data_IF_717810477713
#
_entry.id   IF_717810477713
#
_cell.length_a   1.000
_cell.length_b   1.000
_cell.length_c   1.000
_cell.angle_alpha   90.00
_cell.angle_beta   90.00
_cell.angle_gamma   90.00
#
_symmetry.space_group_name_H-M   'P 1'
#
loop_
_entity.id
_entity.type
_entity.pdbx_description
1 polymer ?
#
# COMPACT_ATOMS: atom_id res chain seq x y z
N UNK A 1 -10.71 7.50 19.61
CA UNK A 1 -9.94 8.00 18.27
C UNK A 1 -10.57 7.79 17.18
N UNK A 2 -10.43 8.46 16.57
CA UNK A 2 -11.14 8.03 15.10
C UNK A 2 -9.80 7.94 14.40
N UNK A 3 -9.51 6.69 13.62
CA UNK A 3 -8.31 6.37 12.92
C UNK A 3 -8.83 6.59 11.50
N UNK A 4 -8.31 7.31 10.66
CA UNK A 4 -8.77 8.10 9.25
C UNK A 4 -8.67 6.47 8.27
N UNK A 5 -9.51 6.26 7.35
CA UNK A 5 -9.01 5.72 6.30
C UNK A 5 -9.23 4.67 5.07
N UNK A 6 -8.94 4.78 4.23
CA UNK A 6 -8.67 4.93 2.84
C UNK A 6 -10.30 4.87 2.77
N UNK A 7 -11.16 5.61 1.39
CA UNK A 7 -12.03 4.83 1.14
C UNK A 7 -12.41 3.82 0.08
N UNK A 8 -12.33 2.46 0.31
CA UNK A 8 -12.23 1.34 -0.32
C UNK A 8 -13.67 1.44 -0.82
N UNK A 9 -13.70 1.31 -2.27
CA UNK A 9 -14.65 1.45 -3.50
C UNK A 9 -15.21 0.23 -3.22
N UNK A 10 -16.99 -0.01 -3.37
CA UNK A 10 -17.92 -1.43 -2.97
C UNK A 10 -17.51 -1.90 -4.47
N UNK A 11 -17.10 -3.22 -4.58
CA UNK A 11 -17.44 -4.12 -5.97
C UNK A 11 -18.71 -5.07 -5.10
N UNK A 12 -19.21 -5.23 -6.65
CA UNK A 12 -20.24 -6.11 -6.57
C UNK A 12 -19.45 -7.74 -6.80
N UNK A 13 -20.08 -8.67 -6.10
CA UNK A 13 -20.38 -9.95 -5.81
C UNK A 13 -19.64 -11.02 -7.04
N UNK A 14 -19.86 -10.48 -8.22
CA UNK A 14 -18.74 -11.02 -9.66
C UNK A 14 -17.98 -10.39 -9.74
N UNK A 15 -17.92 -8.98 -9.42
CA UNK A 15 -16.15 -8.27 -9.67
C UNK A 15 -15.73 -8.91 -8.56
N UNK A 16 -15.96 -9.08 -7.39
CA UNK A 16 -14.94 -9.95 -6.18
C UNK A 16 -14.97 -11.50 -6.58
N UNK A 17 -15.79 -12.27 -7.40
CA UNK A 17 -15.03 -13.29 -7.99
C UNK A 17 -14.84 -13.43 -9.02
N UNK A 18 -14.47 -12.49 -9.47
CA UNK A 18 -13.52 -12.16 -11.04
C UNK A 18 -12.57 -12.39 -10.44
N UNK A 19 -11.85 -11.50 -9.64
CA UNK A 19 -10.37 -10.92 -9.04
C UNK A 19 -10.34 -12.49 -8.34
N UNK A 20 -11.19 -12.96 -7.27
CA UNK A 20 -10.61 -14.27 -7.33
C UNK A 20 -10.33 -15.73 -7.87
N UNK A 21 -10.97 -15.12 -9.06
CA UNK A 21 -10.52 -16.06 -10.19
C UNK A 21 -9.22 -16.28 -11.18
N UNK A 22 -8.75 -14.79 -10.94
CA UNK A 22 -7.55 -14.16 -11.47
C UNK A 22 -6.37 -14.49 -10.55
N UNK A 23 -6.81 -14.05 -9.22
CA UNK A 23 -5.56 -14.37 -8.09
C UNK A 23 -5.46 -15.94 -8.42
N UNK A 24 -6.30 -16.76 -8.13
CA UNK A 24 -5.92 -18.02 -8.09
C UNK A 24 -5.26 -18.34 -9.43
N UNK A 25 -5.79 -18.32 -10.52
CA UNK A 25 -5.53 -18.65 -11.98
C UNK A 25 -3.72 -18.22 -12.24
N UNK A 26 -3.59 -17.13 -11.59
CA UNK A 26 -2.32 -16.91 -11.56
C UNK A 26 -0.86 -17.11 -9.93
N UNK A 27 -1.66 -17.66 -8.81
CA UNK A 27 -1.32 -18.26 -7.67
C UNK A 27 0.38 -18.52 -7.74
N UNK A 28 0.51 -19.44 -8.62
CA UNK A 28 1.85 -19.49 -8.91
C UNK A 28 2.97 -18.51 -8.93
N UNK A 29 2.57 -17.41 -10.20
CA UNK A 29 3.37 -16.79 -10.12
C UNK A 29 3.57 -15.91 -9.83
N UNK A 30 2.07 -15.18 -8.63
CA UNK A 30 2.58 -14.58 -7.79
C UNK A 30 3.49 -14.67 -6.77
N UNK A 31 3.44 -16.31 -6.55
CA UNK A 31 4.18 -16.66 -5.14
C UNK A 31 5.92 -16.76 -5.56
N UNK A 32 6.22 -16.76 -7.03
CA UNK A 32 7.33 -16.71 -7.89
C UNK A 32 8.06 -14.77 -7.67
N UNK A 33 7.04 -14.36 -7.67
CA UNK A 33 7.08 -13.53 -7.52
C UNK A 33 7.61 -12.77 -5.88
N UNK A 34 6.82 -13.35 -5.29
CA UNK A 34 6.41 -13.02 -3.94
C UNK A 34 8.13 -13.76 -3.57
N UNK A 35 8.54 -14.87 -3.50
CA UNK A 35 9.87 -15.53 -3.09
C UNK A 35 11.18 -14.97 -4.09
N UNK A 36 10.93 -14.61 -4.60
CA UNK A 36 12.22 -13.91 -5.44
C UNK A 36 11.81 -11.87 -4.58
N UNK A 37 10.95 -11.61 -3.91
CA UNK A 37 11.01 -10.42 -3.15
C UNK A 37 11.54 -11.11 -1.74
N UNK A 38 11.37 -12.32 -0.97
CA UNK A 38 11.63 -12.68 -0.34
C UNK A 38 13.91 -12.97 -0.49
N UNK A 39 14.02 -13.29 -1.04
CA UNK A 39 15.26 -13.64 -1.53
C UNK A 39 16.07 -12.65 -1.81
N UNK A 40 15.62 -11.54 -1.88
CA UNK A 40 16.37 -10.12 -2.37
C UNK A 40 16.64 -9.74 -0.57
N UNK A 41 16.12 -9.89 0.14
CA UNK A 41 16.53 -9.55 1.64
C UNK A 41 16.79 -10.34 2.10
N UNK A 42 17.74 -10.02 3.81
CA UNK A 42 18.15 -10.63 4.35
C UNK A 42 17.65 -11.61 5.59
N UNK A 43 16.41 -11.94 5.00
CA UNK A 43 15.65 -12.66 5.96
C UNK A 43 16.35 -14.42 6.72
N UNK A 44 16.00 -14.88 7.56
CA UNK A 44 16.44 -16.33 8.50
C UNK A 44 15.66 -16.83 7.49
N UNK A 45 15.64 -18.74 7.68
CA UNK A 45 14.83 -19.60 6.94
C UNK A 45 13.10 -19.19 7.71
N UNK A 46 13.55 -19.27 9.43
CA UNK A 46 12.28 -19.10 9.91
C UNK A 46 11.35 -18.19 9.70
N UNK A 47 12.34 -16.95 9.43
CA UNK A 47 11.37 -15.80 9.06
C UNK A 47 10.70 -16.48 7.52
N UNK A 48 11.45 -16.74 6.76
CA UNK A 48 11.01 -16.70 5.24
C UNK A 48 9.74 -18.05 5.34
N UNK A 49 9.84 -18.47 6.35
CA UNK A 49 8.51 -19.50 5.95
C UNK A 49 7.70 -18.69 6.60
N UNK A 50 7.64 -18.41 7.41
CA UNK A 50 6.53 -17.60 7.97
C UNK A 50 6.04 -16.32 7.42
N UNK A 51 6.62 -15.58 5.80
CA UNK A 51 6.43 -14.75 5.11
C UNK A 51 5.54 -15.57 3.72
N UNK A 52 5.92 -16.64 3.38
CA UNK A 52 5.01 -17.85 3.19
C UNK A 52 4.01 -18.07 3.16
N UNK A 53 3.49 -18.38 4.75
CA UNK A 53 2.29 -18.75 5.35
C UNK A 53 1.63 -17.46 5.19
N UNK A 54 2.54 -16.34 5.27
CA UNK A 54 1.78 -14.93 5.30
C UNK A 54 0.90 -14.36 4.12
N UNK A 55 1.44 -15.18 2.99
CA UNK A 55 1.37 -14.52 1.46
C UNK A 55 0.36 -16.02 1.26
N UNK A 56 -0.05 -17.00 1.74
CA UNK A 56 -1.36 -17.76 1.21
C UNK A 56 -2.27 -17.61 2.33
N UNK A 57 -1.83 -16.76 3.42
CA UNK A 57 -3.32 -15.88 4.43
C UNK A 57 -3.43 -15.27 3.42
N UNK A 58 -2.89 -14.17 3.18
CA UNK A 58 -3.21 -13.05 2.65
C UNK A 58 -4.14 -13.19 1.05
N UNK A 59 -4.01 -14.37 0.22
CA UNK A 59 -4.49 -15.22 -0.82
C UNK A 59 -6.37 -15.74 0.07
N UNK A 60 -5.83 -16.38 0.68
CA UNK A 60 -6.81 -17.09 1.88
C UNK A 60 -7.64 -15.70 2.54
N UNK A 61 -7.64 -14.40 2.88
CA UNK A 61 -8.66 -13.88 3.68
C UNK A 61 -8.64 -12.44 2.98
N UNK A 62 -8.30 -12.41 1.34
CA UNK A 62 -8.64 -11.95 0.90
C UNK A 62 -10.03 -11.97 0.22
N UNK A 63 -10.30 -13.13 0.17
CA UNK A 63 -11.63 -13.41 -0.14
C UNK A 63 -12.37 -14.02 1.06
N UNK A 64 -12.05 -13.48 2.32
CA UNK A 64 -13.02 -13.72 3.02
C UNK A 64 -13.64 -11.95 3.59
N UNK A 65 -12.44 -11.20 3.20
CA UNK A 65 -12.93 -9.87 3.44
C UNK A 65 -13.83 -9.07 2.47
N UNK A 66 -13.49 -10.06 1.41
CA UNK A 66 -14.73 -9.65 0.06
C UNK A 66 -16.16 -10.00 0.60
N UNK A 67 -16.61 -10.49 1.77
CA UNK A 67 -17.81 -11.57 2.14
C UNK A 67 -18.55 -11.41 3.27
N UNK A 68 -17.17 -10.50 4.35
CA UNK A 68 -17.48 -9.54 5.94
C UNK A 68 -16.49 -9.14 6.62
N UNK A 69 -16.68 -7.08 5.73
CA UNK A 69 -15.88 -6.82 5.87
C UNK A 69 -14.84 -6.38 7.29
N UNK A 70 -15.95 -5.81 8.42
CA UNK A 70 -15.41 -5.76 9.76
C UNK A 70 -14.80 -7.10 10.54
N UNK A 71 -15.86 -8.01 10.13
CA UNK A 71 -15.12 -9.52 10.96
C UNK A 71 -14.13 -10.02 10.36
N UNK A 72 -14.03 -9.85 9.19
CA UNK A 72 -12.81 -10.77 8.65
C UNK A 72 -11.46 -9.89 8.57
N UNK A 73 -11.69 -8.40 8.59
CA UNK A 73 -10.73 -7.55 8.77
C UNK A 73 -9.78 -7.75 9.84
N UNK A 74 -11.10 -8.10 11.23
CA UNK A 74 -10.43 -7.95 12.27
C UNK A 74 -9.17 -9.44 12.61
N UNK A 75 -10.31 -10.67 11.83
CA UNK A 75 -9.36 -11.99 12.13
C UNK A 75 -7.87 -11.34 11.40
N UNK A 76 -8.00 -11.20 10.16
CA UNK A 76 -6.69 -11.43 9.10
C UNK A 76 -5.67 -10.27 10.08
N UNK A 77 -6.12 -9.33 10.92
CA UNK A 77 -5.20 -8.55 11.71
C UNK A 77 -5.20 -8.89 12.65
N UNK A 78 -5.70 -9.93 13.51
CA UNK A 78 -5.12 -10.85 14.62
C UNK A 78 -4.34 -11.77 13.99
N UNK A 79 -4.32 -12.43 12.99
CA UNK A 79 -3.12 -13.32 12.17
C UNK A 79 -1.99 -12.66 11.70
N UNK A 80 -2.01 -11.75 11.54
CA UNK A 80 -0.78 -10.63 11.74
C UNK A 80 -0.16 -10.75 13.09
N UNK A 81 -1.05 -10.39 14.00
CA UNK A 81 -0.38 -9.79 14.82
C UNK A 81 0.21 -10.86 15.84
N UNK A 82 -0.45 -11.62 15.69
CA UNK A 82 -0.26 -12.64 17.00
C UNK A 82 -0.10 -14.17 16.28
N UNK A 83 -0.08 -14.51 14.74
CA UNK A 83 0.22 -15.73 14.82
C UNK A 83 1.64 -15.27 13.19
N UNK A 84 2.27 -14.44 13.50
CA UNK A 84 3.01 -14.63 12.69
C UNK A 84 4.82 -13.91 13.85
N UNK A 85 4.94 -15.18 14.18
CA UNK A 85 6.17 -15.11 15.56
C UNK A 85 7.71 -14.25 14.80
N UNK A 86 8.15 -13.87 14.93
CA UNK A 86 9.71 -13.69 14.74
C UNK A 86 9.72 -12.36 13.58
N UNK A 87 8.72 -11.79 13.18
CA UNK A 87 8.87 -10.63 12.20
C UNK A 87 8.09 -9.47 12.99
N UNK A 88 8.67 -8.48 13.07
CA UNK A 88 8.67 -6.98 13.23
C UNK A 88 7.33 -6.06 12.53
N UNK A 89 6.85 -5.20 13.31
CA UNK A 89 5.47 -4.42 12.77
C UNK A 89 5.87 -4.03 11.13
N UNK A 90 7.45 -3.47 10.87
CA UNK A 90 7.82 -2.87 9.81
C UNK A 90 7.77 -3.67 8.79
N UNK A 91 8.28 -5.25 8.69
CA UNK A 91 8.40 -6.40 7.98
C UNK A 91 7.17 -6.97 7.48
N UNK A 92 6.15 -6.85 8.63
CA UNK A 92 4.32 -7.16 8.24
C UNK A 92 4.26 -6.10 7.63
N UNK A 93 4.19 -4.82 7.45
CA UNK A 93 3.98 -3.97 6.56
C UNK A 93 4.72 -3.70 5.43
N UNK A 94 5.71 -4.08 5.48
CA UNK A 94 6.54 -4.66 4.00
C UNK A 94 5.89 -5.54 3.15
N UNK A 95 5.35 -6.56 4.23
CA UNK A 95 4.54 -7.68 3.85
C UNK A 95 3.03 -7.43 2.97
N UNK A 96 2.40 -6.87 3.73
CA UNK A 96 1.47 -5.79 2.95
C UNK A 96 1.63 -5.36 1.51
N UNK A 97 2.82 -4.46 1.64
CA UNK A 97 3.32 -3.61 0.28
C UNK A 97 3.82 -4.45 -1.11
N UNK A 98 4.22 -5.45 -0.38
CA UNK A 98 4.93 -6.37 -1.71
C UNK A 98 3.50 -7.08 -2.03
N UNK A 99 2.83 -7.71 -1.90
CA UNK A 99 1.66 -8.39 -1.56
C UNK A 99 0.79 -7.53 -2.72
N UNK A 100 0.62 -6.46 -2.33
CA UNK A 100 -0.15 -5.28 -2.82
C UNK A 100 0.49 -5.41 -4.40
N UNK A 101 1.71 -5.26 -4.70
CA UNK A 101 2.64 -4.34 -5.84
C UNK A 101 2.26 -6.09 -6.44
N UNK A 102 2.38 -7.05 -6.17
CA UNK A 102 2.44 -8.34 -6.94
C UNK A 102 0.79 -8.50 -7.41
N UNK A 103 -0.19 -8.19 -6.76
CA UNK A 103 -1.78 -8.11 -6.94
C UNK A 103 -1.85 -7.34 -8.67
N UNK A 104 -1.69 -6.00 -7.48
CA UNK A 104 -1.13 -4.37 -8.89
C UNK A 104 -0.87 -4.89 -10.04
N UNK A 105 0.56 -5.44 -10.34
CA UNK A 105 1.12 -6.08 -11.60
C UNK A 105 0.07 -7.11 -12.00
N UNK A 106 -0.59 -8.16 -11.32
CA UNK A 106 -1.42 -8.65 -12.13
C UNK A 106 -2.47 -8.60 -12.30
N UNK A 107 -3.47 -7.40 -11.94
CA UNK A 107 -4.08 -6.76 -12.48
C UNK A 107 -4.02 -5.80 -13.53
N UNK A 108 -2.77 -5.40 -13.40
CA UNK A 108 -2.28 -4.47 -14.28
C UNK A 108 -2.03 -5.12 -15.88
N UNK A 109 -1.69 -6.35 -15.76
CA UNK A 109 -1.30 -7.20 -16.95
C UNK A 109 -2.59 -7.98 -17.78
N UNK A 110 -3.78 -8.47 -16.54
CA UNK A 110 -4.94 -8.64 -17.48
C UNK A 110 -5.83 -7.63 -17.43
N UNK A 111 -6.05 -6.78 -17.15
CA UNK A 111 -6.74 -6.05 -17.24
C UNK A 111 -6.48 -4.77 -18.77
N UNK A 112 -5.30 -5.14 -19.26
CA UNK A 112 -4.96 -4.73 -20.13
C UNK A 112 -5.98 -4.48 -21.65
N UNK A 113 -7.17 -5.12 -21.29
CA UNK A 113 -7.69 -5.45 -22.13
C UNK A 113 -9.19 -4.99 -21.73
N UNK A 114 -10.02 -4.73 -21.04
CA UNK A 114 -10.96 -4.20 -20.29
C UNK A 114 -11.00 -2.88 -20.39
N UNK A 115 -12.04 -2.14 -20.48
CA UNK A 115 -12.29 -0.22 -20.64
C UNK A 115 -11.10 0.15 -19.29
N UNK A 116 -10.22 1.28 -19.51
CA UNK A 116 -9.48 1.73 -18.81
C UNK A 116 -10.30 2.32 -17.25
N UNK A 117 -11.87 2.38 -17.49
CA UNK A 117 -12.31 2.67 -16.07
C UNK A 117 -12.57 1.23 -14.90
N UNK A 118 -12.49 -0.06 -15.41
CA UNK A 118 -12.31 -1.61 -14.69
C UNK A 118 -11.57 -1.29 -14.36
N UNK A 119 -10.27 -1.03 -15.14
CA UNK A 119 -8.72 -1.10 -14.46
C UNK A 119 -8.39 -0.06 -12.93
N UNK A 120 -9.18 0.69 -13.38
CA UNK A 120 -8.82 1.58 -12.01
C UNK A 120 -9.62 1.55 -10.43
N UNK A 121 -10.42 0.30 -10.94
CA UNK A 121 -11.40 -0.19 -9.52
C UNK A 121 -11.43 -0.95 -8.93
N UNK A 122 -10.20 -1.92 -9.15
CA UNK A 122 -9.66 -3.60 -8.62
C UNK A 122 -8.91 -2.73 -8.08
N UNK A 123 -7.71 -2.59 -8.57
CA UNK A 123 -6.41 -1.65 -8.75
C UNK A 123 -6.92 -0.67 -7.02
N UNK A 124 -7.99 -0.01 -6.93
CA UNK A 124 -8.13 1.37 -6.08
C UNK A 124 -8.72 0.66 -4.63
N UNK A 125 -9.32 -0.87 -4.98
CA UNK A 125 -10.14 -2.16 -3.51
C UNK A 125 -8.59 -2.27 -3.49
N UNK A 126 -8.08 -3.09 -3.81
CA UNK A 126 -6.70 -3.71 -3.70
C UNK A 126 -6.05 -2.77 -2.30
N UNK A 127 -5.47 -1.84 -3.06
CA UNK A 127 -4.85 -0.87 -2.40
C UNK A 127 -5.69 -0.03 -1.14
N UNK A 128 -6.74 -0.09 -1.17
CA UNK A 128 -7.33 1.07 -0.15
C UNK A 128 -7.28 -0.25 1.17
N UNK A 129 -7.82 -1.46 0.54
CA UNK A 129 -8.13 -2.84 1.22
C UNK A 129 -6.47 -2.74 2.11
N UNK A 130 -5.85 -2.92 1.27
CA UNK A 130 -4.66 -3.88 2.03
C UNK A 130 -3.52 -2.45 2.91
N UNK A 131 -3.85 -1.16 2.59
CA UNK A 131 -3.35 0.09 3.17
C UNK A 131 -4.02 0.35 4.50
N UNK A 132 -5.55 -0.11 4.51
CA UNK A 132 -6.13 0.22 5.74
C UNK A 132 -5.65 -1.19 6.67
N UNK A 133 -5.44 -1.61 6.47
CA UNK A 133 -5.05 -2.99 7.34
C UNK A 133 -4.01 -2.76 7.85
N UNK A 134 -2.83 -2.15 7.09
CA UNK A 134 -1.75 -1.61 7.10
C UNK A 134 -1.42 -0.21 8.20
N UNK A 135 -2.88 0.36 8.04
CA UNK A 135 -2.28 1.41 9.10
C UNK A 135 -3.31 0.90 10.18
N UNK A 136 -4.20 -0.27 10.53
CA UNK A 136 -4.29 -0.79 11.78
C UNK A 136 -3.40 -1.76 12.20
N UNK A 137 -2.62 -2.12 11.56
CA UNK A 137 -1.55 -2.69 11.91
C UNK A 137 -0.21 -1.80 12.60
N UNK A 138 -0.17 -0.89 12.10
CA UNK A 138 0.78 0.48 12.50
C UNK A 138 0.06 0.45 13.90
N UNK A 139 -1.36 0.53 14.54
CA UNK A 139 -1.76 1.24 15.38
C UNK A 139 -1.69 -0.09 16.49
N UNK A 140 -2.28 -1.16 16.32
CA UNK A 140 -2.21 -2.69 16.74
C UNK A 140 -0.88 -3.68 17.13
N UNK A 141 -0.23 -3.39 16.70
CA UNK A 141 1.01 -4.19 16.77
C UNK A 141 1.71 -3.54 17.91
N UNK A 142 1.65 -4.66 18.86
CA UNK A 142 2.51 -4.16 19.78
C UNK A 142 4.41 -3.72 19.88
N UNK A 143 4.41 -2.75 19.79
CA UNK A 143 5.57 -1.88 19.49
C UNK A 143 6.90 -2.85 20.22
N UNK A 144 7.08 -3.71 19.33
CA UNK A 144 8.37 -4.88 19.75
C UNK A 144 9.72 -3.69 19.60
N UNK A 145 9.99 -3.46 20.77
CA UNK A 145 11.83 -2.65 20.91
C UNK A 145 12.75 -4.01 20.35
N UNK A 146 12.40 -4.09 19.14
CA UNK A 146 13.62 -4.81 18.31
C UNK A 146 14.20 -3.92 17.28
N UNK A 147 15.37 -3.53 17.36
CA UNK A 147 15.81 -2.81 17.09
C UNK A 147 16.52 -3.64 15.50
N UNK A 148 16.23 -3.59 14.26
CA UNK A 148 16.52 -3.93 13.17
C UNK A 148 16.70 -2.94 12.41
N UNK A 149 17.50 -2.61 12.71
CA UNK A 149 18.18 -1.22 11.19
C UNK A 149 17.50 -0.65 10.42
N UNK A 150 16.19 -0.59 10.22
CA UNK A 150 15.59 0.12 9.33
C UNK A 150 14.41 1.39 10.16
N UNK A 151 15.33 2.14 9.67
CA UNK A 151 14.49 3.67 11.31
C UNK A 151 14.10 3.83 12.67
N UNK A 152 15.47 3.39 13.14
CA UNK A 152 15.24 3.92 14.12
C UNK A 152 16.08 5.53 14.52
N UNK A 153 15.15 6.07 14.49
CA UNK A 153 15.37 7.44 15.62
C UNK A 153 14.04 7.72 16.30
N UNK A 154 14.47 7.60 17.57
CA UNK A 154 13.96 8.09 18.69
C UNK A 154 12.90 7.74 19.42
N UNK A 155 12.16 6.88 19.90
CA UNK A 155 10.91 6.49 20.52
C UNK A 155 10.91 7.25 22.20
N UNK A 156 10.29 8.59 21.82
CA UNK A 156 9.27 9.19 22.73
C UNK A 156 8.44 10.31 22.61
N UNK A 157 7.49 10.20 22.58
CA UNK A 157 5.63 10.85 21.92
C UNK A 157 5.44 10.32 21.03
N UNK A 158 5.56 9.35 20.87
CA UNK A 158 4.83 8.56 19.81
C UNK A 158 3.67 8.62 18.99
N UNK A 159 2.04 8.45 20.20
CA UNK A 159 1.27 8.40 19.69
C UNK A 159 0.25 9.19 18.98
N UNK A 160 0.41 11.09 19.08
CA UNK A 160 -0.10 11.80 18.65
C UNK A 160 1.07 12.37 17.11
N UNK A 161 2.17 12.52 16.98
CA UNK A 161 3.29 12.72 15.91
C UNK A 161 2.50 11.76 14.70
N UNK A 162 2.77 10.44 15.15
CA UNK A 162 2.74 9.17 13.72
C UNK A 162 0.86 9.10 13.12
N UNK A 163 0.00 9.91 14.15
CA UNK A 163 -0.97 10.11 13.75
C UNK A 163 -1.55 10.97 12.21
N UNK A 164 -0.92 12.19 13.00
CA UNK A 164 -0.72 13.58 11.83
C UNK A 164 -0.19 13.13 10.07
N UNK A 165 1.13 12.18 10.46
CA UNK A 165 1.79 11.94 9.50
C UNK A 165 1.11 10.95 8.48
N UNK A 166 0.37 10.05 9.28
CA UNK A 166 -0.40 9.60 8.99
C UNK A 166 -1.97 9.62 8.17
N UNK A 167 -2.62 10.41 8.54
CA UNK A 167 -3.46 11.44 8.37
C UNK A 167 -3.09 11.55 6.87
N UNK A 168 -1.90 12.32 6.81
CA UNK A 168 -1.33 13.54 5.60
C UNK A 168 -0.94 12.03 4.26
N UNK A 169 -0.20 10.75 4.56
CA UNK A 169 -0.10 10.09 4.21
C UNK A 169 -1.64 9.54 3.60
N UNK A 170 -2.62 9.28 4.00
CA UNK A 170 -4.15 8.68 3.18
C UNK A 170 -4.55 9.96 2.79
N UNK A 171 -4.80 11.07 3.16
CA UNK A 171 -4.93 12.35 2.10
C UNK A 171 -4.32 12.31 1.04
N UNK A 172 -3.16 12.09 1.00
CA UNK A 172 -1.88 11.93 -0.44
C UNK A 172 -2.67 10.80 -1.44
N UNK A 173 -2.78 9.23 -0.70
CA UNK A 173 -3.13 8.34 -1.27
C UNK A 173 -4.64 8.42 -1.75
N UNK A 174 -5.89 8.80 -1.49
CA UNK A 174 -7.19 9.09 -2.19
C UNK A 174 -7.12 10.28 -3.08
N UNK A 175 -6.31 11.54 -2.88
CA UNK A 175 -5.78 12.24 -3.71
C UNK A 175 -5.00 11.86 -5.45
N UNK A 176 -4.49 10.88 -4.86
CA UNK A 176 -3.38 10.16 -6.04
C UNK A 176 -4.50 9.13 -6.72
N UNK A 177 -5.22 8.63 -5.66
CA UNK A 177 -6.50 7.48 -6.67
C UNK A 177 -7.70 8.69 -6.98
N UNK A 178 -7.82 9.86 -6.85
CA UNK A 178 -9.16 10.19 -7.34
C UNK A 178 -8.81 11.26 -8.47
N UNK A 179 -7.50 12.04 -8.45
CA UNK A 179 -6.83 12.44 -9.64
C UNK A 179 -7.52 12.06 -11.33
N UNK A 180 -7.61 13.24 -11.75
CA UNK A 180 -8.15 12.52 -13.45
C UNK A 180 -6.80 13.31 -14.34
N UNK A 181 -6.30 14.03 -13.76
CA UNK A 181 -5.13 14.75 -14.54
C UNK A 181 -3.77 14.55 -14.09
N UNK A 182 -2.63 14.14 -15.20
CA UNK A 182 -1.13 14.45 -14.34
C UNK A 182 -0.88 15.28 -13.89
N UNK A 183 -1.43 16.44 -14.33
CA UNK A 183 -1.26 17.84 -14.03
C UNK A 183 -1.18 18.32 -12.74
N UNK A 184 -2.44 18.14 -12.32
CA UNK A 184 -3.22 17.66 -10.88
C UNK A 184 -2.36 17.10 -9.78
N UNK A 185 -2.24 16.12 -9.99
CA UNK A 185 -0.70 14.88 -9.70
C UNK A 185 0.53 15.57 -9.18
N UNK A 186 1.07 16.13 -10.44
CA UNK A 186 2.64 17.10 -9.86
C UNK A 186 2.07 17.67 -9.08
N UNK A 187 1.19 18.89 -9.33
CA UNK A 187 0.92 20.04 -8.42
C UNK A 187 0.64 19.38 -7.19
N UNK A 188 -0.28 18.63 -6.96
CA UNK A 188 -0.31 18.53 -5.93
C UNK A 188 0.93 17.77 -4.89
N UNK A 189 1.56 16.75 -5.37
CA UNK A 189 2.66 16.64 -4.98
C UNK A 189 3.48 17.44 -4.77
N UNK A 190 4.03 18.43 -5.60
CA UNK A 190 5.01 19.61 -4.89
C UNK A 190 4.88 20.63 -3.99
N UNK A 191 3.46 20.85 -3.90
CA UNK A 191 2.30 21.50 -2.54
C UNK A 191 2.07 20.83 -1.24
N UNK A 192 1.63 19.69 -1.54
CA UNK A 192 1.32 18.81 -0.04
C UNK A 192 2.62 18.36 0.41
N UNK A 193 3.81 17.70 -0.62
CA UNK A 193 5.13 17.64 0.22
C UNK A 193 5.62 18.81 0.88
N UNK A 194 5.69 19.77 -0.16
CA UNK A 194 6.44 20.73 0.48
C UNK A 194 5.86 21.50 2.07
N UNK A 195 4.22 21.18 2.19
CA UNK A 195 3.70 21.55 3.32
C UNK A 195 3.66 20.41 4.36
N UNK A 196 3.94 19.14 4.22
CA UNK A 196 4.18 18.16 5.13
C UNK A 196 5.83 18.38 5.89
N UNK A 197 6.92 18.20 4.84
CA UNK A 197 7.72 18.98 4.95
C UNK A 197 8.44 20.18 5.95
N UNK A 198 7.37 20.84 5.75
CA UNK A 198 7.80 22.19 6.19
C UNK A 198 8.70 22.98 5.46
N UNK A 199 8.75 22.73 3.80
CA UNK A 199 9.92 23.22 3.14
C UNK A 199 9.01 24.14 2.15
N UNK A 200 9.24 25.75 2.85
CA UNK A 200 8.92 26.95 2.44
C UNK A 200 9.00 27.33 0.58
N UNK A 201 9.30 26.35 0.17
CA UNK A 201 9.34 26.86 -1.12
C UNK A 201 10.25 25.32 -2.06
N UNK A 202 9.31 24.52 -2.99
CA UNK A 202 9.57 23.76 -4.02
C UNK A 202 9.30 23.62 -5.38
N UNK A 203 9.85 23.14 -6.12
CA UNK A 203 9.59 22.86 -7.60
C UNK A 203 9.34 21.39 -8.58
N UNK A 204 8.89 20.94 -9.14
CA UNK A 204 9.59 19.93 -10.01
C UNK A 204 9.05 20.38 -11.19
N UNK A 205 10.23 19.73 -12.12
CA UNK A 205 10.39 19.73 -13.58
C UNK A 205 10.07 18.03 -13.88
N UNK A 206 9.08 18.56 -14.71
CA UNK A 206 9.02 17.03 -15.20
C UNK A 206 9.52 17.17 -16.96
N UNK A 207 10.13 16.30 -17.31
CA UNK A 207 11.14 16.29 -18.81
C UNK A 207 10.95 15.00 -19.51
N UNK A 208 10.40 15.55 -20.87
CA UNK A 208 10.39 13.93 -21.65
C UNK A 208 11.64 13.59 -22.69
N UNK A 209 12.55 12.89 -22.28
CA UNK A 209 13.84 12.37 -22.70
C UNK A 209 13.36 12.15 -24.49
N UNK A 210 12.50 11.68 -24.39
CA UNK A 210 12.22 11.34 -26.07
C UNK A 210 11.59 12.63 -26.96
N UNK A 211 11.04 13.23 -26.29
CA UNK A 211 10.74 14.66 -26.81
C UNK A 211 11.30 15.42 -27.11
N UNK A 212 12.79 15.17 -25.97
CA UNK A 212 13.63 16.29 -26.04
C UNK A 212 12.89 17.64 -25.49
N UNK A 213 11.97 17.45 -24.81
CA UNK A 213 10.99 18.81 -24.02
C UNK A 213 11.08 18.78 -23.00
N UNK A 214 10.48 20.22 -21.89
CA UNK A 214 10.32 19.90 -21.24
C UNK A 214 8.69 20.28 -20.52
N UNK A 215 8.28 19.22 -20.06
CA UNK A 215 6.38 18.97 -20.14
C UNK A 215 6.00 19.57 -19.39
N UNK A 216 6.21 19.84 -18.15
CA UNK A 216 5.41 20.95 -17.31
C UNK A 216 6.98 21.34 -16.05
N UNK A 217 6.71 22.61 -15.52
CA UNK A 217 6.94 22.66 -14.24
C UNK A 217 6.15 23.82 -12.86
N UNK A 218 5.98 22.33 -12.05
CA UNK A 218 4.76 22.69 -10.70
C UNK A 218 6.18 23.09 -9.71
N UNK A 219 5.30 24.53 -9.10
CA UNK A 219 5.87 24.76 -7.87
C UNK A 219 5.25 25.08 -6.53
N UNK A 220 5.92 25.14 -5.23
CA UNK A 220 4.93 25.29 -3.95
C UNK A 220 5.44 26.89 -3.64
N UNK A 221 4.94 27.99 -3.98
CA UNK A 221 5.72 29.43 -2.89
C UNK A 221 7.16 29.61 -3.93
N UNK A 222 7.65 29.18 -5.33
CA UNK A 222 8.04 29.77 -6.32
C UNK A 222 7.43 30.62 -7.28
N UNK A 223 7.55 31.85 -7.46
CA UNK A 223 6.98 32.32 -8.79
C UNK A 223 7.67 31.53 -10.51
N UNK A 224 6.66 31.32 -11.08
CA UNK A 224 7.42 30.58 -12.04
C UNK A 224 7.29 31.53 -13.27
#
# INVERSE_FOLDING_TARGET
MHVPMLNTPVLADTELEWLRKIIHRYYQECMIRWKMRIAACDFNPDQEQVLIDIFDAFIRHLYEITAQPPTSQNHFLNYLIYQSPGLNAGQKIWALSVFEEIIQSLLSEECREESQNGRSRYSQWVHCTLANLGILLSIQAPHSAGSSGWVAEKSSDYGGLHSQRYEEIIRFSDMLLTATRLEDILSYCVKDIGEMTGFKRGALIWYSPLANHLEGVYSHNIAL
#
